data_IF_463962602535
#
_entry.id   IF_463962602535
#
_cell.length_a   1.000
_cell.length_b   1.000
_cell.length_c   1.000
_cell.angle_alpha   90.00
_cell.angle_beta   90.00
_cell.angle_gamma   90.00
#
_symmetry.space_group_name_H-M   'P 1'
#
loop_
_entity.id
_entity.type
_entity.pdbx_description
1 polymer ?
#
# COMPACT_ATOMS: atom_id res chain seq x y z
N UNK A 1 -5.53 -8.61 -4.97
CA UNK A 1 -4.99 -9.61 -4.67
C UNK A 1 -3.63 -9.60 -5.24
N UNK A 2 -2.52 -10.14 -4.18
CA UNK A 2 -0.76 -9.91 -4.87
C UNK A 2 -0.87 -11.09 -4.63
N UNK A 3 0.08 -12.25 -5.68
CA UNK A 3 0.74 -12.99 -5.64
C UNK A 3 2.20 -12.65 -5.57
N UNK A 4 3.47 -13.27 -4.72
CA UNK A 4 4.86 -12.84 -5.13
C UNK A 4 5.65 -14.03 -4.86
N UNK A 5 6.36 -14.41 -5.50
CA UNK A 5 7.71 -15.89 -5.28
C UNK A 5 8.99 -14.85 -5.83
N UNK A 6 9.12 -14.52 -4.52
CA UNK A 6 10.55 -13.95 -4.20
C UNK A 6 12.35 -14.49 -3.05
N UNK A 7 12.54 -13.41 -2.56
CA UNK A 7 13.35 -13.83 -1.42
C UNK A 7 13.37 -11.99 -0.65
N UNK A 8 13.28 -12.29 0.44
CA UNK A 8 13.60 -11.43 1.69
C UNK A 8 14.75 -11.93 2.29
N UNK A 9 15.24 -10.35 2.83
CA UNK A 9 16.21 -10.21 3.35
C UNK A 9 16.33 -9.08 4.25
N UNK A 10 16.96 -9.37 5.50
CA UNK A 10 16.95 -8.53 6.54
C UNK A 10 17.96 -8.11 6.89
N UNK A 11 18.21 -6.73 7.03
CA UNK A 11 19.47 -5.83 7.27
C UNK A 11 19.13 -5.83 8.47
N UNK A 12 20.13 -5.81 9.30
CA UNK A 12 19.71 -5.44 11.25
C UNK A 12 18.55 -6.00 11.56
N UNK A 13 17.84 -5.13 12.33
CA UNK A 13 16.79 -5.56 13.27
C UNK A 13 15.74 -4.73 12.42
N UNK A 14 16.10 -3.62 11.57
CA UNK A 14 14.64 -2.83 11.90
C UNK A 14 14.06 -2.65 10.08
N UNK A 15 15.40 -3.26 9.36
CA UNK A 15 14.86 -3.36 8.04
C UNK A 15 14.64 -4.77 7.67
N UNK A 16 13.71 -4.46 6.35
CA UNK A 16 13.67 -5.96 5.76
C UNK A 16 13.53 -6.02 4.16
N UNK A 17 13.95 -6.37 3.17
CA UNK A 17 13.90 -5.90 1.90
C UNK A 17 13.36 -7.59 1.08
N UNK A 18 12.08 -7.58 0.81
CA UNK A 18 11.65 -8.40 -0.18
C UNK A 18 11.75 -7.86 -1.65
N UNK A 19 12.47 -8.91 -2.32
CA UNK A 19 12.41 -8.63 -3.86
C UNK A 19 11.69 -10.12 -4.81
N UNK A 20 10.89 -9.76 -5.27
CA UNK A 20 10.41 -10.74 -6.23
C UNK A 20 10.27 -10.78 -7.96
N UNK A 21 10.84 -11.11 -8.28
CA UNK A 21 10.86 -11.12 -9.90
C UNK A 21 9.98 -12.13 -10.47
N UNK A 22 9.11 -12.96 -9.76
CA UNK A 22 7.84 -12.99 -10.47
C UNK A 22 6.64 -12.77 -9.51
N UNK A 23 6.04 -11.47 -9.50
CA UNK A 23 4.80 -11.20 -8.84
C UNK A 23 3.56 -11.26 -9.99
N UNK A 24 2.71 -11.48 -9.30
CA UNK A 24 1.12 -10.89 -9.89
C UNK A 24 0.06 -10.29 -9.25
N UNK A 25 0.00 -9.00 -9.75
CA UNK A 25 -1.42 -8.69 -9.13
C UNK A 25 -2.35 -8.52 -9.68
N UNK A 26 -3.39 -8.77 -9.15
CA UNK A 26 -5.01 -9.42 -9.60
C UNK A 26 -5.82 -8.49 -9.02
N UNK A 27 -6.51 -7.60 -9.53
CA UNK A 27 -7.65 -6.67 -9.69
C UNK A 27 -9.24 -7.49 -9.74
N UNK A 28 -9.61 -6.83 -8.97
CA UNK A 28 -11.80 -7.84 -9.47
C UNK A 28 -12.53 -6.37 -9.25
N UNK A 29 -13.55 -6.32 -9.66
CA UNK A 29 -13.96 -4.97 -9.32
C UNK A 29 -15.24 -5.36 -9.70
N UNK A 30 -15.87 -5.88 -8.97
CA UNK A 30 -17.38 -6.11 -8.58
C UNK A 30 -18.76 -5.63 -8.89
N UNK A 31 -18.44 -4.54 -9.02
CA UNK A 31 -19.32 -3.25 -9.07
C UNK A 31 -19.58 -2.80 -10.53
N UNK A 32 -21.03 -2.87 -11.37
CA UNK A 32 -21.16 -2.44 -12.83
C UNK A 32 -20.68 -1.49 -13.37
N UNK A 33 -21.16 -0.21 -12.00
CA UNK A 33 -20.45 0.97 -12.77
C UNK A 33 -18.86 1.30 -13.04
N UNK A 34 -18.28 1.03 -11.84
CA UNK A 34 -17.03 1.19 -12.00
C UNK A 34 -16.14 0.80 -13.15
N UNK A 35 -16.58 -0.94 -13.22
CA UNK A 35 -16.11 -2.07 -14.85
C UNK A 35 -16.48 -1.14 -15.81
N UNK A 36 -17.92 -0.58 -16.18
CA UNK A 36 -18.18 0.23 -17.26
C UNK A 36 -17.33 1.54 -17.34
N UNK A 37 -16.47 2.22 -16.12
CA UNK A 37 -15.76 3.28 -16.36
C UNK A 37 -14.40 3.09 -16.38
N UNK A 38 -14.19 1.64 -16.52
CA UNK A 38 -12.88 1.11 -16.15
C UNK A 38 -12.17 1.68 -15.51
N UNK A 39 -12.71 1.47 -14.14
CA UNK A 39 -11.91 2.15 -12.22
C UNK A 39 -10.90 0.90 -12.35
N UNK A 40 -10.08 1.60 -11.37
CA UNK A 40 -8.43 0.14 -11.25
C UNK A 40 -8.21 -0.15 -12.14
N UNK A 41 -8.43 0.44 -13.34
CA UNK A 41 -7.25 0.20 -14.64
C UNK A 41 -7.86 -1.22 -15.32
N UNK A 42 -9.29 -1.96 -14.69
CA UNK A 42 -10.19 -2.91 -15.90
C UNK A 42 -10.35 -2.51 -17.19
N UNK A 43 -10.31 -3.01 -17.88
CA UNK A 43 -11.00 -2.14 -19.62
C UNK A 43 -12.49 -2.19 -18.91
N UNK A 44 -12.86 -1.60 -19.85
CA UNK A 44 -14.36 -0.75 -19.54
C UNK A 44 -15.39 -1.99 -19.77
N UNK A 45 -15.73 -2.24 -18.58
CA UNK A 45 -17.00 -3.70 -18.80
C UNK A 45 -16.10 -4.90 -18.33
N UNK A 46 -14.98 -4.70 -18.09
CA UNK A 46 -14.30 -5.84 -17.66
C UNK A 46 -14.27 -5.94 -16.23
N UNK A 47 -14.49 -7.16 -15.13
CA UNK A 47 -14.60 -7.00 -13.60
C UNK A 47 -13.01 -7.64 -13.01
N UNK A 48 -12.03 -8.36 -14.44
CA UNK A 48 -10.52 -8.75 -13.34
C UNK A 48 -9.81 -8.27 -14.83
N UNK A 49 -8.76 -7.54 -13.65
CA UNK A 49 -7.57 -7.32 -14.57
C UNK A 49 -6.37 -8.37 -14.03
N UNK A 50 -5.35 -9.02 -14.93
CA UNK A 50 -4.61 -9.48 -14.21
C UNK A 50 -3.02 -8.96 -14.91
N UNK A 51 -2.50 -8.40 -13.74
CA UNK A 51 -0.74 -8.00 -14.47
C UNK A 51 0.28 -9.15 -13.41
N UNK A 52 1.85 -9.32 -14.27
CA UNK A 52 2.73 -10.17 -14.27
C UNK A 52 3.47 -8.91 -14.16
N UNK A 53 4.37 -9.08 -12.71
CA UNK A 53 6.07 -8.15 -13.27
C UNK A 53 6.85 -8.44 -11.90
N UNK A 54 7.37 -8.19 -11.55
CA UNK A 54 8.49 -7.75 -10.46
C UNK A 54 7.74 -6.59 -9.72
N UNK A 55 7.95 -6.98 -8.12
CA UNK A 55 7.97 -6.43 -6.73
C UNK A 55 8.75 -6.28 -6.43
N UNK A 56 9.16 -5.04 -5.55
CA UNK A 56 10.44 -5.20 -4.23
C UNK A 56 9.74 -4.32 -3.50
N UNK A 57 9.39 -5.01 -2.09
CA UNK A 57 8.81 -4.42 -0.76
C UNK A 57 10.19 -3.99 0.49
N UNK A 58 10.38 -3.04 1.00
CA UNK A 58 10.71 -2.53 1.79
C UNK A 58 10.50 -2.23 3.54
N UNK A 59 10.47 -2.73 4.22
CA UNK A 59 10.11 -2.33 5.43
C UNK A 59 10.90 -1.60 6.42
N UNK A 60 10.93 -0.42 7.02
CA UNK A 60 11.28 0.01 7.62
C UNK A 60 11.15 0.03 9.16
N UNK A 61 11.09 -0.64 10.41
CA UNK A 61 10.25 -0.48 11.68
C UNK A 61 11.76 -0.23 12.90
N UNK A 62 11.54 1.15 13.70
CA UNK A 62 12.62 1.90 14.19
C UNK A 62 11.82 2.52 15.29
N UNK A 63 11.93 2.03 16.35
CA UNK A 63 11.77 2.32 18.21
C UNK A 63 12.30 3.71 18.08
N UNK A 64 11.77 4.89 17.68
CA UNK A 64 12.03 6.21 18.19
C UNK A 64 12.21 6.27 19.54
N UNK A 65 11.32 5.92 20.48
CA UNK A 65 11.48 6.12 22.14
C UNK A 65 10.73 5.08 22.54
N UNK A 66 10.51 4.40 23.81
CA UNK A 66 10.21 3.26 24.84
C UNK A 66 8.85 3.24 24.44
N UNK A 67 8.19 4.20 24.10
CA UNK A 67 6.50 4.43 23.76
C UNK A 67 6.17 4.94 22.04
N UNK A 68 6.93 5.30 21.71
CA UNK A 68 6.83 5.48 20.12
C UNK A 68 7.57 4.84 18.89
N UNK A 69 7.37 4.17 18.10
CA UNK A 69 7.52 3.03 17.00
C UNK A 69 6.97 4.11 15.48
N UNK A 70 8.02 3.75 14.79
CA UNK A 70 7.82 4.35 13.36
C UNK A 70 8.03 3.15 12.35
N UNK A 71 6.94 3.42 11.77
CA UNK A 71 7.13 2.01 10.21
C UNK A 71 6.78 2.46 9.04
N UNK A 72 7.78 2.67 8.62
CA UNK A 72 7.73 3.16 6.83
C UNK A 72 7.71 1.51 6.03
N UNK A 73 6.82 1.44 5.12
CA UNK A 73 6.64 0.39 4.16
C UNK A 73 6.63 0.92 2.82
N UNK A 74 7.34 0.71 1.77
CA UNK A 74 7.27 1.03 0.27
C UNK A 74 7.29 0.19 -0.47
N UNK A 75 6.20 -0.12 -1.61
CA UNK A 75 6.06 -1.43 -2.04
C UNK A 75 6.38 -0.69 -3.81
N UNK A 76 6.88 -0.99 -4.47
CA UNK A 76 7.35 -1.16 -6.00
C UNK A 76 7.17 -1.66 -6.62
N UNK A 77 6.01 -1.85 -8.18
CA UNK A 77 5.38 -2.91 -8.94
C UNK A 77 5.79 -2.32 -10.15
N UNK A 78 6.17 -3.50 -10.93
CA UNK A 78 6.37 -2.79 -12.74
C UNK A 78 6.04 -4.19 -13.22
N UNK A 79 5.15 -3.89 -14.19
CA UNK A 79 4.68 -4.90 -15.20
C UNK A 79 6.05 -5.23 -15.92
N UNK A 80 5.77 -6.69 -16.73
CA UNK A 80 6.83 -6.98 -17.73
C UNK A 80 6.28 -7.07 -19.13
N UNK A 81 4.61 -6.85 -18.98
CA UNK A 81 4.23 -6.47 -20.30
C UNK A 81 3.41 -5.12 -20.35
N UNK A 82 2.90 -4.53 -21.64
CA UNK A 82 1.77 -3.53 -22.35
C UNK A 82 3.00 -2.31 -21.63
N UNK A 83 3.02 -2.22 -20.53
CA UNK A 83 3.56 -0.68 -19.62
C UNK A 83 5.11 -0.61 -18.76
N UNK A 84 5.48 -1.73 -19.62
CA UNK A 84 7.18 -2.15 -19.06
C UNK A 84 7.82 -0.80 -18.83
N UNK A 85 8.70 -0.38 -17.63
CA UNK A 85 9.23 0.72 -17.18
C UNK A 85 8.11 1.92 -16.57
N UNK A 86 6.91 1.41 -16.62
CA UNK A 86 6.58 2.47 -16.03
C UNK A 86 6.51 1.43 -14.08
N UNK A 87 6.54 2.26 -13.20
CA UNK A 87 6.58 1.81 -11.97
C UNK A 87 5.22 2.42 -10.91
N UNK A 88 4.66 1.43 -10.56
CA UNK A 88 3.22 1.86 -9.36
C UNK A 88 4.04 1.80 -8.05
N UNK A 89 3.77 2.98 -7.32
CA UNK A 89 4.42 2.81 -6.26
C UNK A 89 3.49 3.23 -4.85
N UNK A 90 3.16 2.28 -3.88
CA UNK A 90 2.22 2.47 -2.87
C UNK A 90 3.54 2.46 -1.72
N UNK A 91 3.36 3.63 -0.87
CA UNK A 91 4.29 4.05 0.14
C UNK A 91 3.54 4.96 1.42
N UNK A 92 3.31 3.90 2.54
CA UNK A 92 2.95 3.77 3.91
C UNK A 92 3.63 4.03 4.89
N UNK A 93 3.14 5.20 5.71
CA UNK A 93 4.32 5.21 6.87
C UNK A 93 3.08 5.25 8.36
N UNK A 94 3.74 4.51 9.40
CA UNK A 94 2.37 4.51 10.53
C UNK A 94 3.57 5.07 11.66
N UNK A 95 3.32 6.10 12.26
CA UNK A 95 3.52 6.40 13.42
C UNK A 95 2.78 6.12 14.52
N UNK A 96 3.36 4.80 15.79
CA UNK A 96 2.73 4.72 16.75
C UNK A 96 2.80 5.09 18.14
N UNK A 97 2.13 5.86 18.54
CA UNK A 97 2.23 6.70 20.36
C UNK A 97 1.67 6.16 21.26
N UNK A 98 2.35 5.41 22.04
CA UNK A 98 1.38 4.87 23.42
C UNK A 98 1.79 5.69 24.28
N UNK A 99 0.81 6.17 24.88
CA UNK A 99 0.64 7.59 25.99
C UNK A 99 0.40 7.11 27.44
N UNK A 100 -0.15 6.01 27.28
CA UNK A 100 0.19 4.89 28.51
C UNK A 100 -0.46 3.61 28.55
N UNK A 101 -0.81 2.88 29.24
CA UNK A 101 -1.31 1.46 29.21
C UNK A 101 -3.02 1.22 28.77
N UNK A 102 -3.26 2.51 28.87
CA UNK A 102 -4.86 2.49 28.31
C UNK A 102 -5.28 3.37 27.62
N UNK A 103 -4.00 4.22 26.92
CA UNK A 103 -4.46 5.34 25.55
C UNK A 103 -3.29 5.10 24.70
N UNK A 104 -3.14 4.77 23.44
CA UNK A 104 -2.56 5.35 22.16
C UNK A 104 -2.91 6.29 20.87
N UNK A 105 -2.45 6.94 20.28
CA UNK A 105 -2.25 7.45 19.22
C UNK A 105 -1.75 6.76 17.88
N UNK A 106 -2.43 7.26 17.02
CA UNK A 106 -1.60 7.06 16.04
C UNK A 106 -1.64 7.80 14.52
N UNK A 107 -0.65 7.75 13.80
CA UNK A 107 -0.74 8.52 12.64
C UNK A 107 -0.25 7.98 11.44
N UNK A 108 -0.92 7.80 10.69
CA UNK A 108 -0.71 7.29 9.41
C UNK A 108 -0.71 7.81 8.17
N UNK A 109 -0.01 8.28 6.94
CA UNK A 109 0.75 8.46 5.73
C UNK A 109 0.60 7.90 4.68
N UNK A 110 -0.43 7.30 3.73
CA UNK A 110 -0.43 6.71 2.28
C UNK A 110 -0.29 7.36 1.22
N UNK A 111 0.90 7.38 0.25
CA UNK A 111 0.71 7.79 -1.10
C UNK A 111 1.09 6.89 -1.93
N UNK A 112 0.25 7.10 -3.09
CA UNK A 112 -0.39 6.07 -4.07
C UNK A 112 0.15 6.75 -5.61
N UNK A 113 0.95 5.98 -6.07
CA UNK A 113 0.68 6.08 -7.73
C UNK A 113 0.64 4.85 -8.27
N UNK A 114 -0.19 5.10 -9.26
CA UNK A 114 -0.23 3.96 -10.14
C UNK A 114 -0.20 4.28 -11.93
N UNK A 115 0.45 4.08 -12.33
CA UNK A 115 0.68 4.70 -13.66
C UNK A 115 -0.21 3.99 -14.89
N UNK A 116 -0.67 3.50 -14.31
CA UNK A 116 -2.13 2.81 -15.24
C UNK A 116 -3.37 3.56 -14.97
N UNK A 117 -3.65 4.24 -13.61
CA UNK A 117 -4.85 4.98 -13.99
C UNK A 117 -4.57 6.13 -14.13
N UNK A 118 -5.58 6.62 -15.10
CA UNK A 118 -6.09 7.83 -15.39
C UNK A 118 -6.63 8.53 -14.74
N UNK A 119 -6.71 10.23 -14.24
CA UNK A 119 -8.07 10.41 -14.03
C UNK A 119 -8.50 11.57 -14.58
N UNK A 120 -9.61 11.57 -15.44
CA UNK A 120 -10.34 12.44 -15.79
C UNK A 120 -10.04 13.64 -15.15
N UNK A 121 -9.72 14.93 -15.68
CA UNK A 121 -10.38 16.47 -15.62
C UNK A 121 -10.97 17.03 -16.66
N UNK A 122 -11.69 17.88 -15.66
CA UNK A 122 -12.98 18.80 -16.25
C UNK A 122 -11.72 19.78 -17.27
N UNK A 123 -12.84 19.36 -18.06
CA UNK A 123 -11.93 19.89 -19.58
C UNK A 123 -10.61 20.06 -20.13
N UNK A 124 -9.80 18.44 -19.57
CA UNK A 124 -8.69 18.61 -20.29
C UNK A 124 -8.34 16.56 -20.09
N UNK A 125 -7.06 16.63 -21.18
CA UNK A 125 -6.71 14.97 -21.24
C UNK A 125 -6.58 14.63 -19.59
N UNK A 126 -6.67 13.14 -19.34
CA UNK A 126 -6.99 12.56 -18.32
C UNK A 126 -5.10 12.38 -17.80
N UNK A 127 -4.80 12.50 -16.71
CA UNK A 127 -3.60 12.89 -15.98
C UNK A 127 -3.42 11.27 -14.74
N UNK A 128 -2.38 11.17 -14.55
CA UNK A 128 -1.83 10.24 -13.75
C UNK A 128 -1.47 11.08 -12.42
N UNK A 129 -2.21 10.86 -11.27
CA UNK A 129 -1.74 11.96 -10.39
C UNK A 129 -1.55 11.18 -9.06
N UNK A 130 -0.62 11.92 -8.62
CA UNK A 130 -0.35 11.36 -7.28
C UNK A 130 -1.48 11.27 -5.85
N UNK A 131 -1.25 9.85 -5.41
CA UNK A 131 -2.80 10.06 -3.68
C UNK A 131 -2.15 10.28 -3.16
N UNK A 132 -2.57 11.37 -1.72
CA UNK A 132 -2.08 10.97 -0.70
C UNK A 132 -3.27 11.24 0.11
N UNK A 133 -2.87 9.81 0.99
CA UNK A 133 -3.92 10.51 2.59
C UNK A 133 -3.58 10.28 3.86
N UNK A 134 -4.07 10.41 4.80
CA UNK A 134 -3.30 10.78 6.26
C UNK A 134 -4.82 10.15 7.08
N UNK A 135 -4.42 10.06 7.98
CA UNK A 135 -5.24 9.27 9.05
C UNK A 135 -4.79 9.49 10.29
N UNK A 136 -5.77 9.86 11.50
CA UNK A 136 -4.86 10.37 12.42
C UNK A 136 -6.22 9.19 13.79
N UNK A 137 -5.42 8.30 14.19
CA UNK A 137 -6.66 7.47 15.31
C UNK A 137 -6.14 7.94 16.44
N UNK A 138 -7.22 7.45 17.94
CA UNK A 138 -7.18 7.55 19.05
C UNK A 138 -7.62 6.16 19.64
N UNK A 139 -7.01 5.63 20.11
CA UNK A 139 -7.35 3.81 20.68
C UNK A 139 -7.57 4.06 22.38
N UNK A 140 -8.23 3.49 22.82
CA UNK A 140 -8.48 3.25 24.09
C UNK A 140 -8.72 1.90 24.43
N UNK A 141 -7.36 0.92 25.40
CA UNK A 141 -7.67 -0.19 25.83
C UNK A 141 -7.56 -0.60 27.35
N UNK A 142 -9.07 -1.38 27.30
CA UNK A 142 -9.43 -1.82 28.83
C UNK A 142 -9.75 -3.26 28.63
N UNK A 143 -8.73 -3.80 29.92
CA UNK A 143 -9.28 -5.12 30.01
C UNK A 143 -10.07 -5.50 31.14
N UNK A 144 -11.08 -5.80 30.41
CA UNK A 144 -12.28 -6.35 31.56
C UNK A 144 -12.26 -7.62 33.01
N UNK A 145 -11.05 -7.93 32.39
CA UNK A 145 -10.56 -9.50 32.80
C UNK A 145 -9.12 -9.55 33.44
N UNK A 146 -8.30 -9.40 33.95
CA UNK A 146 -7.32 -10.12 34.16
C UNK A 146 -7.05 -11.36 34.85
N UNK A 147 -6.82 -12.61 34.06
CA UNK A 147 -6.74 -13.49 34.51
C UNK A 147 -5.15 -13.72 35.07
N UNK A 148 -5.45 -14.22 36.61
CA UNK A 148 -4.33 -14.62 37.89
C UNK A 148 -3.79 -15.91 37.24
#
# INVERSE_FOLDING_TARGET
LSLNLGIDHKIGKNLSISFAPAAGKFTFVSDDELSAAGAYGVDPGEKFRAEFGTNLLATLSVPLMENITFTSTANFFTPYAETFGTIDVNWETLLVMKVNKWFNATFGTQLIYDADILFAQEGGNPTRELQFKHVLNFGANFALFTAN
#
